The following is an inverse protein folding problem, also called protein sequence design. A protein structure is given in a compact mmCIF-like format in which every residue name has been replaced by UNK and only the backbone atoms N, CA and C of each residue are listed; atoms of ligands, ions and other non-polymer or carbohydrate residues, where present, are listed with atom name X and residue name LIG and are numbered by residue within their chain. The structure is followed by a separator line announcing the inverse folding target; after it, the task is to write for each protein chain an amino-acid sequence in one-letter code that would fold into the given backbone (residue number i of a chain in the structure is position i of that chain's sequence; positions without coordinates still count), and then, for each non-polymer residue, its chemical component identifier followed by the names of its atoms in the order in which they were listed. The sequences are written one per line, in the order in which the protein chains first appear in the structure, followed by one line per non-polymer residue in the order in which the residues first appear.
data_IF_481803301023
#
_entry.id   IF_481803301023
#
_cell.length_a   1.000
_cell.length_b   1.000
_cell.length_c   1.000
_cell.angle_alpha   90.00
_cell.angle_beta   90.00
_cell.angle_gamma   90.00
#
_symmetry.space_group_name_H-M   'P 1'
#
loop_
_entity.id
_entity.type
_entity.pdbx_description
1 polymer ?
#
# COMPACT_ATOMS: atom_id res chain seq x y z
N UNK A 1 -1.50 27.74 10.76
CA UNK A 1 -1.14 27.01 11.82
C UNK A 1 -0.54 25.59 10.93
N UNK A 2 0.43 24.75 11.34
CA UNK A 2 0.87 23.54 10.67
C UNK A 2 -0.55 22.40 11.31
N UNK A 3 -0.05 21.34 10.89
CA UNK A 3 -1.42 20.50 10.34
C UNK A 3 -1.27 19.46 11.69
N UNK A 4 -0.22 19.82 12.24
CA UNK A 4 0.33 18.91 13.56
C UNK A 4 -0.47 19.71 14.80
N UNK A 5 -0.48 20.60 14.31
CA UNK A 5 -1.08 21.92 15.49
C UNK A 5 -2.69 21.77 15.27
N UNK A 6 -2.93 21.69 14.32
CA UNK A 6 -4.81 21.37 14.64
C UNK A 6 -5.09 20.73 15.08
N UNK A 7 -4.10 19.34 14.71
CA UNK A 7 -4.53 17.69 15.14
C UNK A 7 -4.00 17.68 16.91
N UNK A 8 -3.21 18.80 17.41
CA UNK A 8 -3.27 18.50 18.70
C UNK A 8 -4.45 19.40 19.32
N UNK A 9 -5.02 20.46 18.70
CA UNK A 9 -5.49 21.37 18.86
C UNK A 9 -7.24 20.54 19.12
N UNK A 10 -7.52 19.69 17.68
CA UNK A 10 -8.68 19.47 17.83
C UNK A 10 -8.54 17.46 18.84
N UNK A 11 -7.56 17.33 18.92
CA UNK A 11 -7.04 15.87 20.22
C UNK A 11 -7.89 16.28 21.35
N UNK A 12 -6.90 17.96 21.26
CA UNK A 12 -7.32 18.55 22.89
C UNK A 12 -8.95 18.24 23.37
N UNK A 13 -9.58 19.09 22.29
CA UNK A 13 -10.94 20.16 22.10
C UNK A 13 -11.81 18.79 22.74
N UNK A 14 -11.64 17.35 21.53
CA UNK A 14 -13.10 16.49 21.40
C UNK A 14 -12.50 14.99 22.08
N UNK A 15 -11.73 14.64 23.29
CA UNK A 15 -10.93 13.81 24.24
C UNK A 15 -12.09 12.69 24.23
N UNK A 16 -13.12 12.36 24.05
CA UNK A 16 -14.09 11.33 23.79
C UNK A 16 -15.31 11.39 22.84
N UNK A 17 -15.72 10.32 22.38
CA UNK A 17 -16.82 10.26 21.72
C UNK A 17 -16.92 10.38 19.97
N UNK A 18 -15.95 10.75 19.94
CA UNK A 18 -14.87 11.20 18.21
C UNK A 18 -14.04 10.19 17.92
N UNK A 19 -14.76 9.99 16.64
CA UNK A 19 -13.54 8.68 15.97
C UNK A 19 -12.54 9.48 15.65
N UNK A 20 -11.09 8.43 15.13
CA UNK A 20 -10.50 9.74 14.58
C UNK A 20 -9.84 9.68 13.41
N UNK A 21 -11.74 9.51 12.09
CA UNK A 21 -11.66 9.77 11.25
C UNK A 21 -12.37 11.04 11.31
N UNK A 22 -13.23 11.33 12.20
CA UNK A 22 -13.81 12.55 12.49
C UNK A 22 -12.80 13.84 13.11
N UNK A 23 -12.02 13.07 13.73
CA UNK A 23 -11.12 14.20 14.37
C UNK A 23 -10.04 14.96 13.45
N UNK A 24 -9.63 13.50 12.29
CA UNK A 24 -9.05 14.73 11.20
C UNK A 24 -10.22 15.20 10.32
N UNK A 25 -10.98 15.05 10.12
CA UNK A 25 -11.97 15.87 9.46
C UNK A 25 -11.59 17.43 10.39
N UNK A 26 -11.88 17.23 11.13
CA UNK A 26 -12.25 18.90 11.84
C UNK A 26 -10.71 19.22 11.98
N UNK A 27 -9.82 18.49 11.82
CA UNK A 27 -8.52 18.68 11.50
C UNK A 27 -7.77 20.02 10.46
N UNK A 28 -8.56 18.74 9.46
CA UNK A 28 -8.13 19.63 7.98
C UNK A 28 -9.19 20.47 8.15
N UNK A 29 -10.35 21.05 8.21
CA UNK A 29 -10.89 21.77 7.81
C UNK A 29 -10.15 23.01 8.92
N UNK A 30 -9.94 22.89 9.85
CA UNK A 30 -9.16 24.33 10.88
C UNK A 30 -7.27 24.56 10.07
N UNK A 31 -7.11 23.51 9.13
CA UNK A 31 -5.41 23.78 8.27
C UNK A 31 -6.21 24.60 7.36
N UNK A 32 -7.21 24.02 6.75
CA UNK A 32 -7.70 24.61 5.36
C UNK A 32 -8.29 26.43 5.58
N UNK A 33 -8.75 26.64 6.73
CA UNK A 33 -9.14 28.01 7.32
C UNK A 33 -7.77 28.74 6.99
N UNK A 34 -6.45 28.19 7.89
CA UNK A 34 -5.61 28.69 7.88
C UNK A 34 -4.68 29.28 6.54
N UNK A 35 -4.74 28.22 5.60
CA UNK A 35 -4.25 28.24 4.44
C UNK A 35 -4.80 28.42 3.22
N UNK A 36 -6.10 29.15 3.11
CA UNK A 36 -6.40 29.91 2.15
C UNK A 36 -7.22 28.22 1.02
N UNK A 37 -8.35 27.70 2.02
CA UNK A 37 -9.09 26.86 1.67
C UNK A 37 -8.20 24.99 1.07
N UNK A 38 -7.02 25.53 0.92
CA UNK A 38 -5.74 24.51 0.42
C UNK A 38 -6.20 23.26 1.48
N UNK A 39 -6.26 21.74 0.56
CA UNK A 39 -6.59 20.64 1.50
C UNK A 39 -4.81 20.25 1.62
N UNK A 40 -4.50 19.47 2.95
CA UNK A 40 -3.70 18.63 3.39
C UNK A 40 -3.42 17.67 2.86
N UNK A 41 -2.59 17.59 1.88
CA UNK A 41 -1.86 16.40 0.62
C UNK A 41 -1.45 15.47 1.12
N UNK A 42 -0.79 15.54 2.56
CA UNK A 42 -0.15 14.24 3.01
C UNK A 42 -0.91 13.51 3.94
N UNK A 43 -2.27 13.33 3.91
CA UNK A 43 -3.20 13.21 5.42
C UNK A 43 -2.81 11.44 5.09
N UNK A 44 -2.36 10.62 4.57
CA UNK A 44 -2.27 9.39 4.68
C UNK A 44 -1.02 8.96 5.01
N UNK A 45 -0.35 9.72 4.94
CA UNK A 45 1.39 9.55 5.30
C UNK A 45 1.07 10.06 7.15
N UNK A 46 0.55 11.33 7.42
CA UNK A 46 0.26 11.78 8.60
C UNK A 46 -0.39 10.82 9.13
N UNK A 47 -1.50 9.95 9.42
CA UNK A 47 -2.07 9.33 9.45
C UNK A 47 -1.10 7.55 10.12
N UNK A 48 -0.20 7.39 9.48
CA UNK A 48 0.70 6.33 9.70
C UNK A 48 1.79 7.07 10.43
N UNK A 49 2.46 8.51 10.21
CA UNK A 49 3.36 9.24 10.98
C UNK A 49 3.39 8.98 12.68
N UNK A 50 2.39 9.68 12.78
CA UNK A 50 1.34 9.83 14.42
C UNK A 50 1.72 9.11 15.37
N UNK A 51 1.14 7.63 14.74
CA UNK A 51 1.76 7.18 15.82
C UNK A 51 2.92 6.43 15.68
N UNK A 52 3.90 6.45 15.01
CA UNK A 52 5.18 5.95 15.37
C UNK A 52 5.82 6.45 16.68
N UNK A 53 6.55 5.47 17.33
CA UNK A 53 7.45 5.96 18.65
C UNK A 53 8.54 6.83 18.42
N UNK A 54 8.84 6.51 17.11
CA UNK A 54 9.67 7.54 16.80
C UNK A 54 9.23 9.21 16.53
N UNK A 55 8.37 9.15 16.03
CA UNK A 55 7.90 10.48 15.85
C UNK A 55 7.50 11.13 16.73
N UNK A 56 6.67 10.25 17.82
CA UNK A 56 6.20 11.01 19.50
C UNK A 56 7.34 11.24 19.75
N UNK A 57 8.70 10.99 19.92
CA UNK A 57 10.00 11.05 20.28
C UNK A 57 10.34 12.33 19.57
N UNK A 58 10.08 12.27 18.36
CA UNK A 58 11.15 13.60 17.98
C UNK A 58 9.93 14.82 18.20
N UNK A 59 8.93 14.94 18.33
CA UNK A 59 7.36 15.74 19.07
C UNK A 59 8.03 16.29 19.93
N UNK A 60 8.35 15.52 21.13
CA UNK A 60 8.70 15.82 22.18
C UNK A 60 9.44 16.72 22.53
N UNK A 61 11.18 16.49 21.75
CA UNK A 61 12.23 16.89 21.35
C UNK A 61 12.17 18.22 20.75
N UNK A 62 11.49 18.42 19.95
CA UNK A 62 11.23 20.43 19.36
C UNK A 62 10.25 20.88 20.15
N UNK A 63 9.63 20.44 20.60
CA UNK A 63 8.81 21.46 21.93
C UNK A 63 9.23 21.47 22.61
N UNK A 64 10.27 20.68 23.15
CA UNK A 64 11.41 20.98 24.31
C UNK A 64 12.82 21.83 24.20
N UNK A 65 13.01 21.96 23.17
CA UNK A 65 13.91 22.93 22.28
C UNK A 65 13.38 24.33 21.97
N UNK A 66 11.97 24.70 22.03
CA UNK A 66 10.71 25.77 21.48
C UNK A 66 11.16 26.02 22.79
N UNK A 67 10.87 25.40 24.19
CA UNK A 67 10.34 25.80 25.49
C UNK A 67 12.54 26.66 25.92
N UNK A 68 13.12 25.93 25.48
CA UNK A 68 14.48 26.55 25.86
C UNK A 68 14.95 27.46 24.92
N UNK A 69 14.11 27.90 23.99
CA UNK A 69 14.45 29.48 23.20
C UNK A 69 14.04 30.76 24.01
N UNK A 70 12.80 30.06 24.48
CA UNK A 70 11.71 30.87 24.90
C UNK A 70 12.17 31.79 26.37
N UNK A 71 13.06 30.78 26.43
CA UNK A 71 13.76 31.24 28.24
C UNK A 71 14.31 32.00 28.19
N UNK A 72 14.94 32.94 27.44
CA UNK A 72 15.60 33.29 27.36
C UNK A 72 15.77 34.79 27.99
N UNK A 73 14.09 35.36 27.74
CA UNK A 73 14.05 36.64 28.23
C UNK A 73 12.86 36.48 29.19
N UNK A 74 13.06 36.24 30.73
CA UNK A 74 12.91 36.57 32.09
C UNK A 74 13.73 36.77 32.76
N UNK A 75 13.62 37.79 33.43
CA UNK A 75 14.28 38.19 34.58
C UNK A 75 14.28 37.03 35.88
N UNK A 76 15.33 37.01 36.56
CA UNK A 76 15.80 36.13 37.97
C UNK A 76 14.25 36.51 38.97
N UNK A 77 14.53 34.98 39.36
CA UNK A 77 13.67 34.87 40.64
C UNK A 77 14.54 33.63 41.33
N UNK A 78 15.45 34.52 42.67
CA UNK A 78 16.49 33.32 43.40
C UNK A 78 16.05 32.74 44.44
N UNK A 79 15.31 31.53 44.15
CA UNK A 79 14.95 30.67 45.15
C UNK A 79 16.26 30.18 45.82
N UNK A 80 16.59 30.67 46.92
CA UNK A 80 17.72 30.09 47.99
C UNK A 80 17.10 28.91 48.51
N UNK A 81 17.91 27.66 48.45
CA UNK A 81 18.18 26.75 49.16
C UNK A 81 19.21 26.67 49.99
N UNK A 82 19.09 26.40 51.17
CA UNK A 82 20.06 25.85 52.14
C UNK A 82 20.73 24.74 51.79
N UNK A 83 22.35 25.46 51.64
CA UNK A 83 23.22 24.28 51.49
C UNK A 83 23.49 23.48 52.52
N UNK A 84 23.77 22.40 52.46
CA UNK A 84 23.74 21.79 53.85
C UNK A 84 25.63 21.31 53.08
N UNK A 85 26.89 21.65 53.34
CA UNK A 85 28.33 21.87 53.12
C UNK A 85 28.79 20.58 52.87
N UNK A 86 28.19 19.12 53.32
CA UNK A 86 29.28 18.10 53.54
C UNK A 86 28.86 16.83 52.21
N UNK A 87 27.64 16.72 51.45
CA UNK A 87 27.76 15.95 50.70
C UNK A 87 27.64 16.04 49.33
N UNK A 88 28.82 15.94 49.01
CA UNK A 88 29.37 16.20 47.22
C UNK A 88 28.59 14.89 46.61
N UNK A 89 27.83 14.96 45.82
CA UNK A 89 27.25 13.88 45.22
C UNK A 89 28.62 12.54 44.47
N UNK A 90 28.43 11.45 44.24
CA UNK A 90 29.38 10.37 43.90
C UNK A 90 29.59 11.04 42.56
N UNK A 91 31.27 11.51 42.30
CA UNK A 91 31.53 11.87 41.28
C UNK A 91 31.22 10.53 40.01
N UNK A 92 30.65 11.43 38.63
CA UNK A 92 30.25 10.61 37.80
C UNK A 92 31.48 9.98 36.90
N UNK A 93 32.70 9.67 37.11
CA UNK A 93 33.41 8.65 36.79
C UNK A 93 33.04 7.40 37.87
N UNK A 94 33.07 7.32 38.86
CA UNK A 94 32.56 6.10 39.82
C UNK A 94 31.56 5.78 39.42
N UNK A 95 30.38 6.40 39.44
CA UNK A 95 28.99 5.89 39.12
C UNK A 95 28.84 5.85 37.97
N UNK A 96 29.68 5.75 36.95
CA UNK A 96 29.77 5.14 35.37
C UNK A 96 30.85 3.89 35.43
N UNK A 97 31.86 4.00 36.37
CA UNK A 97 32.57 2.83 36.88
C UNK A 97 32.03 1.24 37.90
N UNK A 98 30.63 1.68 38.15
CA UNK A 98 30.08 1.02 38.97
C UNK A 98 28.65 0.50 38.19
N UNK A 99 28.56 1.21 37.40
CA UNK A 99 26.93 1.27 36.65
C UNK A 99 27.72 -0.18 34.98
N UNK A 100 29.02 0.14 35.03
CA UNK A 100 29.78 -0.90 34.09
C UNK A 100 30.61 -1.65 34.14
N UNK A 101 31.36 -1.28 35.54
CA UNK A 101 32.60 -2.79 35.91
C UNK A 101 32.07 -4.38 36.36
N UNK A 102 30.56 -4.27 36.72
CA UNK A 102 29.47 -5.20 37.03
C UNK A 102 29.36 -5.93 35.59
N UNK A 103 30.00 -6.06 34.71
CA UNK A 103 29.12 -6.40 33.29
C UNK A 103 29.85 -7.89 33.02
N UNK A 104 29.43 -8.68 33.73
CA UNK A 104 29.68 -10.33 33.52
C UNK A 104 28.41 -10.97 33.23
N UNK A 105 27.35 -10.33 33.68
CA UNK A 105 26.04 -10.49 34.19
C UNK A 105 25.16 -10.33 32.14
N UNK A 106 25.70 -9.57 31.92
CA UNK A 106 25.48 -8.79 30.15
C UNK A 106 24.88 -9.97 28.93
N UNK A 107 25.97 -11.21 29.37
CA UNK A 107 25.99 -12.03 28.26
C UNK A 107 24.64 -12.95 27.90
N UNK A 108 23.91 -13.65 28.91
CA UNK A 108 23.08 -14.75 28.62
C UNK A 108 21.41 -13.44 28.18
N UNK A 109 21.19 -12.53 28.62
CA UNK A 109 20.05 -11.74 28.21
C UNK A 109 20.60 -11.12 26.88
N UNK A 110 21.78 -10.51 26.67
CA UNK A 110 22.00 -10.25 25.21
C UNK A 110 21.78 -11.20 23.97
N UNK A 111 22.61 -12.70 24.51
CA UNK A 111 22.24 -13.91 23.69
C UNK A 111 20.82 -14.35 23.56
N UNK A 112 19.98 -14.40 24.43
CA UNK A 112 19.05 -14.61 24.28
C UNK A 112 18.01 -13.69 24.14
N UNK A 113 18.42 -12.35 23.89
CA UNK A 113 17.78 -11.45 22.92
C UNK A 113 18.36 -11.83 21.18
N UNK A 114 19.33 -12.11 20.84
CA UNK A 114 19.78 -12.60 19.40
C UNK A 114 18.77 -13.44 19.28
N UNK A 115 19.03 -14.55 20.03
CA UNK A 115 18.43 -16.13 19.52
C UNK A 115 16.72 -15.31 19.09
N UNK A 116 16.05 -15.18 19.93
CA UNK A 116 14.71 -14.15 19.39
C UNK A 116 14.57 -13.27 18.24
N UNK A 117 15.95 -12.19 17.85
CA UNK A 117 15.78 -11.61 16.95
C UNK A 117 15.95 -12.64 15.32
N UNK A 118 16.72 -13.65 15.66
CA UNK A 118 17.47 -14.42 14.79
C UNK A 118 16.16 -15.40 14.29
N UNK A 119 15.36 -15.73 15.22
CA UNK A 119 13.85 -16.33 14.73
C UNK A 119 12.77 -15.22 13.87
N UNK A 120 12.78 -14.29 14.66
CA UNK A 120 12.01 -13.47 14.19
C UNK A 120 12.01 -13.01 12.72
N UNK A 121 13.36 -12.88 12.35
CA UNK A 121 14.38 -13.10 10.95
C UNK A 121 13.56 -14.20 9.93
N UNK A 122 14.09 -15.44 10.53
CA UNK A 122 13.55 -16.53 10.04
C UNK A 122 11.79 -16.56 9.93
N UNK A 123 10.95 -16.47 10.67
CA UNK A 123 9.82 -16.23 10.31
C UNK A 123 9.25 -15.38 9.38
N UNK A 124 9.79 -14.08 9.04
CA UNK A 124 9.34 -13.21 8.40
C UNK A 124 10.29 -13.51 6.85
N UNK A 125 11.07 -14.07 7.11
CA UNK A 125 11.95 -14.14 5.52
C UNK A 125 11.06 -15.63 4.55
N UNK A 126 10.40 -16.67 5.83
CA UNK A 126 9.28 -17.43 5.46
C UNK A 126 8.15 -17.04 4.91
N UNK A 127 7.59 -16.12 6.05
CA UNK A 127 6.16 -15.60 5.06
C UNK A 127 6.54 -14.85 4.01
N UNK A 128 7.62 -14.61 3.94
CA UNK A 128 7.68 -13.46 2.50
C UNK A 128 7.76 -14.35 1.11
N UNK A 129 8.76 -15.91 1.60
CA UNK A 129 8.69 -16.89 0.44
C UNK A 129 7.57 -17.55 0.21
N UNK A 130 6.92 -17.51 1.39
CA UNK A 130 5.41 -18.44 1.11
C UNK A 130 4.27 -17.12 0.12
N UNK A 131 4.54 -15.65 0.61
CA UNK A 131 3.46 -14.89 0.03
C UNK A 131 3.84 -15.18 -1.50
N UNK A 132 5.09 -14.87 -1.93
CA UNK A 132 5.92 -14.48 -3.09
C UNK A 132 4.89 -16.21 -3.81
N UNK A 133 5.51 -17.51 -3.06
CA UNK A 133 4.93 -18.37 -3.99
C UNK A 133 3.66 -18.27 -4.53
N UNK A 134 2.38 -17.73 -3.28
CA UNK A 134 0.90 -17.51 -3.49
C UNK A 134 0.74 -16.66 -4.55
N UNK A 135 1.61 -15.76 -4.76
CA UNK A 135 1.51 -14.12 -5.78
C UNK A 135 1.79 -15.16 -7.01
N UNK A 136 2.54 -16.05 -7.10
CA UNK A 136 3.51 -16.99 -8.45
C UNK A 136 2.00 -17.52 -8.85
N UNK A 137 1.66 -18.39 -8.09
CA UNK A 137 0.88 -19.33 -8.21
C UNK A 137 -0.84 -19.02 -8.78
N UNK A 138 -1.22 -17.74 -8.26
CA UNK A 138 -2.42 -16.88 -8.75
C UNK A 138 -1.62 -16.25 -10.24
N UNK A 139 -0.77 -15.94 -10.57
CA UNK A 139 -0.23 -15.59 -11.79
C UNK A 139 -0.51 -16.06 -12.53
N UNK A 140 0.17 -17.59 -12.47
CA UNK A 140 -0.16 -18.85 -13.53
C UNK A 140 -1.62 -19.26 -13.49
N UNK A 141 -2.46 -19.47 -12.30
CA UNK A 141 -3.45 -19.38 -12.35
C UNK A 141 -4.19 -18.04 -13.72
N UNK A 142 -4.17 -17.51 -13.57
CA UNK A 142 -4.18 -16.46 -14.26
C UNK A 142 -4.69 -16.75 -15.73
N UNK A 143 -3.34 -16.35 -15.98
CA UNK A 143 -2.36 -16.89 -17.73
C UNK A 143 -2.71 -18.32 -17.59
N UNK A 144 -3.33 -19.17 -16.90
CA UNK A 144 -3.66 -20.52 -17.69
C UNK A 144 -5.20 -20.42 -18.02
N UNK A 145 -6.08 -19.42 -17.54
CA UNK A 145 -7.68 -19.03 -17.55
C UNK A 145 -7.63 -18.47 -18.95
N UNK A 146 -6.99 -17.24 -19.00
CA UNK A 146 -6.66 -16.48 -20.28
C UNK A 146 -6.41 -17.48 -21.21
N UNK A 147 -5.62 -18.07 -21.71
CA UNK A 147 -4.76 -19.22 -22.65
C UNK A 147 -5.96 -19.99 -22.89
N UNK A 148 -6.89 -20.78 -21.82
CA UNK A 148 -7.58 -21.77 -21.92
C UNK A 148 -8.76 -20.65 -23.33
N UNK A 149 -9.32 -19.44 -22.20
CA UNK A 149 -10.18 -18.93 -23.22
C UNK A 149 -10.18 -18.06 -24.65
N UNK A 150 -8.67 -18.26 -25.09
CA UNK A 150 -8.50 -18.36 -26.09
C UNK A 150 -8.27 -19.49 -27.14
N UNK A 151 -7.85 -20.39 -26.48
CA UNK A 151 -7.93 -21.86 -27.31
C UNK A 151 -9.30 -21.76 -27.80
N UNK A 152 -10.42 -21.80 -26.52
CA UNK A 152 -11.64 -22.38 -26.67
C UNK A 152 -12.33 -21.08 -27.92
N UNK A 153 -12.04 -19.80 -28.08
CA UNK A 153 -12.08 -18.73 -28.68
C UNK A 153 -12.02 -19.05 -30.43
N UNK A 154 -10.47 -19.90 -30.58
CA UNK A 154 -9.97 -20.18 -31.43
C UNK A 154 -10.81 -21.56 -31.74
N UNK A 155 -10.96 -22.47 -31.08
CA UNK A 155 -12.03 -23.26 -31.32
C UNK A 155 -13.20 -23.11 -31.97
N UNK A 156 -13.73 -22.38 -31.47
CA UNK A 156 -15.42 -21.92 -31.63
C UNK A 156 -15.37 -21.45 -32.99
N UNK A 157 -14.32 -20.76 -33.39
CA UNK A 157 -14.12 -19.79 -34.68
C UNK A 157 -13.62 -21.08 -35.83
N UNK A 158 -13.00 -22.06 -35.57
CA UNK A 158 -12.73 -22.93 -36.70
C UNK A 158 -13.93 -23.81 -36.78
N UNK A 159 -14.33 -24.37 -35.85
CA UNK A 159 -15.54 -24.93 -35.71
C UNK A 159 -16.70 -24.30 -36.90
N UNK A 160 -17.13 -22.96 -36.58
CA UNK A 160 -17.44 -22.08 -37.29
C UNK A 160 -17.51 -22.21 -39.20
N UNK A 161 -15.47 -21.76 -39.02
CA UNK A 161 -15.21 -22.37 -40.39
C UNK A 161 -15.94 -23.50 -40.89
N UNK A 162 -15.74 -24.31 -40.35
CA UNK A 162 -15.73 -25.56 -40.91
C UNK A 162 -17.14 -26.23 -40.83
N UNK A 163 -18.03 -25.38 -40.31
CA UNK A 163 -19.67 -25.44 -40.54
C UNK A 163 -19.84 -24.61 -41.78
N UNK A 164 -19.21 -23.64 -42.31
CA UNK A 164 -19.80 -22.76 -43.13
C UNK A 164 -18.85 -23.08 -44.53
N UNK A 165 -18.13 -24.10 -44.54
CA UNK A 165 -17.00 -24.60 -45.46
C UNK A 165 -18.21 -26.07 -46.22
N UNK A 166 -18.66 -26.32 -44.96
CA UNK A 166 -19.48 -27.50 -45.50
C UNK A 166 -20.82 -27.14 -45.74
N UNK A 167 -21.68 -25.67 -45.76
CA UNK A 167 -22.73 -24.86 -45.96
C UNK A 167 -22.13 -24.41 -47.50
N UNK A 168 -21.11 -24.08 -47.98
CA UNK A 168 -20.45 -23.50 -49.65
C UNK A 168 -20.65 -24.75 -49.76
N UNK A 169 -20.22 -25.77 -49.82
CA UNK A 169 -19.76 -27.36 -50.59
C UNK A 169 -21.05 -27.41 -51.07
N UNK A 170 -22.27 -27.91 -50.35
CA UNK A 170 -24.02 -27.84 -50.03
C UNK A 170 -24.36 -27.33 -51.22
N UNK A 171 -23.95 -25.41 -50.93
CA UNK A 171 -24.51 -24.68 -52.15
C UNK A 171 -23.83 -24.69 -53.53
N UNK A 172 -23.09 -24.97 -53.65
CA UNK A 172 -21.72 -25.35 -54.95
C UNK A 172 -22.69 -26.49 -55.57
N UNK A 173 -23.52 -27.58 -54.71
CA UNK A 173 -23.41 -29.48 -55.39
C UNK A 173 -25.23 -29.00 -55.79
N UNK A 174 -25.79 -28.37 -54.79
CA UNK A 174 -27.58 -28.05 -55.25
C UNK A 174 -27.73 -27.95 -56.24
N UNK A 175 -28.65 -28.21 -57.08
CA UNK A 175 -29.36 -28.08 -58.66
C UNK A 175 -30.12 -26.84 -58.39
N UNK A 176 -29.73 -26.22 -59.65
CA UNK A 176 -29.81 -25.05 -59.74
C UNK A 176 -31.37 -24.86 -61.02
N UNK A 177 -31.47 -25.44 -61.34
CA UNK A 177 -32.28 -25.45 -62.41
C UNK A 177 -33.84 -24.70 -62.27
N UNK A 178 -34.49 -25.05 -60.94
CA UNK A 178 -36.08 -24.73 -60.73
C UNK A 178 -35.73 -23.42 -60.31
N UNK A 179 -34.85 -22.89 -59.67
CA UNK A 179 -34.30 -21.58 -59.44
C UNK A 179 -34.58 -20.46 -59.99
N UNK A 180 -35.84 -19.42 -59.88
CA UNK A 180 -35.77 -17.90 -60.58
C UNK A 180 -34.41 -17.26 -60.28
N UNK A 181 -34.70 -16.25 -61.41
CA UNK A 181 -33.28 -15.41 -61.52
C UNK A 181 -32.89 -14.89 -60.62
N UNK A 182 -33.96 -13.71 -59.73
CA UNK A 182 -33.80 -13.36 -58.21
C UNK A 182 -32.68 -14.49 -57.24
N UNK A 183 -33.50 -15.36 -56.82
CA UNK A 183 -32.62 -16.37 -56.41
C UNK A 183 -31.38 -17.16 -56.49
N UNK A 184 -31.00 -17.06 -57.63
CA UNK A 184 -29.69 -17.12 -58.47
C UNK A 184 -28.63 -16.29 -58.14
N UNK A 185 -29.23 -14.97 -58.07
CA UNK A 185 -28.30 -13.92 -57.55
C UNK A 185 -28.01 -13.93 -56.22
N UNK A 186 -29.33 -13.83 -55.66
CA UNK A 186 -29.32 -13.99 -54.22
C UNK A 186 -28.12 -15.70 -53.49
N UNK A 187 -28.15 -16.24 -54.11
CA UNK A 187 -27.27 -17.42 -54.12
C UNK A 187 -25.83 -16.95 -54.06
N UNK A 188 -25.78 -16.67 -55.42
CA UNK A 188 -24.30 -16.16 -55.85
C UNK A 188 -23.19 -15.41 -54.88
N UNK A 189 -24.08 -14.33 -54.53
CA UNK A 189 -23.92 -12.97 -53.61
C UNK A 189 -23.75 -13.85 -52.26
N UNK A 190 -24.55 -14.64 -51.81
CA UNK A 190 -24.11 -15.76 -50.45
C UNK A 190 -22.85 -16.60 -50.36
N UNK A 191 -23.10 -17.21 -51.62
CA UNK A 191 -21.81 -18.06 -51.95
C UNK A 191 -20.34 -17.10 -52.12
N UNK A 192 -20.41 -15.78 -52.10
CA UNK A 192 -19.13 -14.98 -52.36
C UNK A 192 -18.79 -14.41 -51.28
N UNK A 193 -19.81 -14.06 -50.32
CA UNK A 193 -19.51 -13.81 -49.08
C UNK A 193 -18.82 -14.54 -48.03
N UNK A 194 -19.54 -16.06 -48.81
CA UNK A 194 -18.92 -17.24 -47.93
C UNK A 194 -17.31 -17.11 -48.09
N UNK A 195 -17.31 -17.12 -49.21
CA UNK A 195 -15.25 -17.59 -49.74
C UNK A 195 -14.98 -16.43 -49.03
N UNK A 196 -15.17 -14.90 -49.33
CA UNK A 196 -14.33 -14.02 -48.53
C UNK A 196 -14.08 -14.29 -47.16
N UNK A 197 -15.00 -14.60 -46.24
CA UNK A 197 -14.71 -14.92 -44.95
C UNK A 197 -13.56 -16.50 -45.12
N UNK A 198 -14.23 -17.54 -45.56
CA UNK A 198 -13.11 -18.76 -45.31
C UNK A 198 -11.83 -18.51 -45.92
N UNK A 199 -11.62 -17.85 -46.91
CA UNK A 199 -10.65 -17.70 -47.91
C UNK A 199 -9.78 -16.17 -47.86
N UNK A 200 -9.90 -15.31 -46.64
CA UNK A 200 -9.32 -14.14 -46.49
C UNK A 200 -8.60 -14.61 -45.89
N UNK A 201 -7.15 -14.39 -46.66
CA UNK A 201 -5.69 -14.02 -46.33
C UNK A 201 -5.71 -13.28 -44.73
N UNK A 202 -5.07 -13.96 -43.80
CA UNK A 202 -4.73 -13.20 -42.98
C UNK A 202 -3.20 -12.07 -43.49
N UNK A 203 -3.48 -10.74 -43.39
CA UNK A 203 -2.64 -10.00 -44.08
C UNK A 203 -1.11 -9.89 -42.62
#
# INVERSE_FOLDING_TARGET
MDFHGCWVKTTKVYRSGVSDDQLMEIAEKMYADDHKDKEFMFKHFWKVVREERKWSAYVKREQEKDKKKGAVNSEAEVLNLEDNPNIRPMGHKKAKSELYGKSKKTSEACSALGEKLDKFIEVSTLAKKEREKVAEIQQNLSNNKLEAAKLAHKTAQEQMKCKMLDTYKELLLAPTSNLSALALAEREKAMENMRMVLFATDK
#
